data_IF_077470137753
#
_entry.id   IF_077470137753
#
_cell.length_a   1.000
_cell.length_b   1.000
_cell.length_c   1.000
_cell.angle_alpha   90.00
_cell.angle_beta   90.00
_cell.angle_gamma   90.00
#
_symmetry.space_group_name_H-M   'P 1'
#
loop_
_entity.id
_entity.type
_entity.pdbx_description
1 polymer ?
#
# COMPACT_ATOMS: atom_id res chain seq x y z
N UNK A 1 -1.78 -13.63 -0.41
CA UNK A 1 -1.28 -13.88 0.56
C UNK A 1 -0.28 -12.37 0.96
N UNK A 2 -0.32 -11.46 1.88
CA UNK A 2 0.94 -10.23 1.71
C UNK A 2 0.03 -9.37 2.93
N UNK A 3 0.72 -8.61 3.73
CA UNK A 3 0.69 -7.54 3.84
C UNK A 3 1.37 -6.11 3.66
N UNK A 4 0.22 -5.14 3.17
CA UNK A 4 0.88 -3.95 2.86
C UNK A 4 0.33 -2.89 3.73
N UNK A 5 1.35 -1.83 4.48
CA UNK A 5 0.63 -0.75 5.58
C UNK A 5 1.06 0.56 5.19
N UNK A 6 0.11 1.21 5.14
CA UNK A 6 0.22 2.38 4.86
C UNK A 6 0.06 3.56 6.03
N UNK A 7 0.81 4.48 6.37
CA UNK A 7 0.84 5.43 7.46
C UNK A 7 1.41 6.95 6.69
N UNK A 8 0.62 7.95 7.34
CA UNK A 8 1.08 9.36 7.15
C UNK A 8 1.06 10.02 8.15
N UNK A 9 2.25 10.98 8.40
CA UNK A 9 2.75 11.66 9.31
C UNK A 9 3.13 13.04 8.72
N UNK A 10 2.90 14.26 9.12
CA UNK A 10 3.26 15.37 8.75
C UNK A 10 3.28 15.67 6.74
N UNK A 11 2.52 15.09 6.15
CA UNK A 11 2.47 15.27 4.72
C UNK A 11 3.37 13.87 3.93
N UNK A 12 4.17 13.04 4.90
CA UNK A 12 5.16 12.29 4.79
C UNK A 12 4.07 10.99 4.42
N UNK A 13 4.44 10.09 3.44
CA UNK A 13 3.57 8.78 3.41
C UNK A 13 4.90 7.46 3.60
N UNK A 14 4.53 7.04 4.51
CA UNK A 14 5.04 5.67 4.68
C UNK A 14 4.57 4.18 4.40
N UNK A 15 5.52 3.74 3.81
CA UNK A 15 4.91 1.73 3.32
C UNK A 15 5.40 1.50 3.49
N UNK A 16 4.92 0.09 4.16
CA UNK A 16 5.84 -1.05 4.60
C UNK A 16 4.81 -2.03 3.93
N UNK A 17 5.63 -3.17 3.43
CA UNK A 17 5.53 -4.18 3.01
C UNK A 17 5.69 -5.55 3.39
N UNK A 18 5.13 -7.18 3.72
CA UNK A 18 6.07 -8.70 3.42
C UNK A 18 6.73 -8.73 2.24
N UNK A 19 7.39 -9.79 2.33
CA UNK A 19 8.13 -10.62 1.50
C UNK A 19 7.37 -12.09 1.08
N UNK A 20 6.44 -12.72 1.35
CA UNK A 20 6.06 -13.70 1.03
C UNK A 20 5.55 -13.58 -0.39
N UNK A 21 5.82 -14.72 -1.07
CA UNK A 21 4.89 -15.49 -2.03
C UNK A 21 4.57 -16.72 -1.35
N UNK A 22 3.46 -16.88 -2.06
CA UNK A 22 2.31 -17.69 -1.74
C UNK A 22 1.72 -18.80 -2.69
N UNK A 23 2.18 -20.05 -3.30
CA UNK A 23 1.45 -20.76 -3.90
C UNK A 23 0.51 -22.20 -3.44
N UNK A 24 -0.57 -21.93 -3.75
CA UNK A 24 -1.33 -23.16 -2.51
C UNK A 24 -1.28 -22.55 -1.00
N UNK A 25 -0.37 -24.16 -0.51
CA UNK A 25 0.34 -24.18 1.25
C UNK A 25 2.09 -23.69 1.23
N UNK A 26 2.48 -23.31 -0.12
CA UNK A 26 4.05 -23.35 -0.10
C UNK A 26 3.85 -21.33 0.07
N UNK A 27 5.01 -21.66 0.61
CA UNK A 27 5.55 -20.40 1.61
C UNK A 27 6.97 -20.22 0.77
N UNK A 28 7.34 -18.74 0.04
CA UNK A 28 9.05 -18.89 -0.54
C UNK A 28 9.06 -17.19 -0.20
N UNK A 29 10.11 -17.17 0.38
CA UNK A 29 10.36 -15.76 1.26
C UNK A 29 11.11 -14.37 -0.11
N UNK A 30 10.93 -14.07 -0.95
CA UNK A 30 11.17 -13.36 -2.01
C UNK A 30 12.21 -12.05 -1.75
N UNK A 31 12.93 -11.87 -2.70
CA UNK A 31 13.43 -10.84 -2.61
C UNK A 31 12.79 -9.64 -3.49
N UNK A 32 11.71 -9.89 -3.90
CA UNK A 32 11.16 -9.06 -4.93
C UNK A 32 10.12 -7.84 -4.19
N UNK A 33 10.48 -6.82 -4.32
CA UNK A 33 10.19 -5.80 -2.91
C UNK A 33 8.31 -5.62 -3.51
N UNK A 34 7.69 -5.26 -2.52
CA UNK A 34 6.36 -5.04 -2.76
C UNK A 34 5.92 -4.03 -2.40
N UNK A 35 6.84 -3.39 -1.83
CA UNK A 35 6.37 -1.21 -1.54
C UNK A 35 8.17 -1.36 -2.80
N UNK A 36 7.74 0.64 -3.57
CA UNK A 36 8.64 0.76 -4.45
C UNK A 36 8.43 2.45 -4.50
N UNK A 37 9.03 2.96 -5.08
CA UNK A 37 8.64 4.65 -5.51
C UNK A 37 9.00 4.74 -7.15
N UNK A 38 7.28 5.56 -7.56
CA UNK A 38 7.80 5.62 -8.99
C UNK A 38 6.76 6.88 -9.29
N UNK A 39 8.23 7.87 -9.57
CA UNK A 39 8.19 9.41 -10.03
C UNK A 39 7.85 9.91 -7.97
N UNK A 40 6.58 10.70 -8.28
CA UNK A 40 5.93 11.04 -7.52
C UNK A 40 4.82 10.63 -6.80
N UNK A 41 5.08 8.98 -6.73
CA UNK A 41 4.52 8.27 -6.20
C UNK A 41 5.00 7.39 -5.27
N UNK A 42 4.49 6.70 -4.16
CA UNK A 42 5.40 5.70 -3.30
C UNK A 42 3.74 4.19 -3.36
N UNK A 43 4.28 3.21 -3.74
CA UNK A 43 3.52 2.41 -3.89
C UNK A 43 3.24 1.14 -2.80
N UNK A 44 2.65 0.30 -2.67
CA UNK A 44 2.54 -0.93 -1.80
C UNK A 44 1.61 -1.85 -2.42
N UNK A 45 1.67 -3.31 -2.91
CA UNK A 45 0.68 -3.79 -3.57
C UNK A 45 0.73 -5.44 -3.22
N UNK A 46 -0.33 -6.03 -3.48
CA UNK A 46 -0.56 -7.59 -2.78
C UNK A 46 -1.00 -8.69 -3.81
N UNK A 47 -2.09 -8.37 -4.94
CA UNK A 47 -2.87 -9.34 -5.53
C UNK A 47 -1.90 -9.92 -6.63
N UNK A 48 -0.89 -9.73 -7.58
CA UNK A 48 -0.04 -10.27 -7.81
C UNK A 48 1.26 -9.44 -7.83
N UNK A 49 2.71 -10.09 -8.12
CA UNK A 49 4.41 -9.79 -8.47
C UNK A 49 3.94 -9.25 -9.38
N UNK A 50 3.00 -9.55 -10.73
CA UNK A 50 3.10 -9.37 -11.92
C UNK A 50 2.43 -7.63 -11.86
N UNK A 51 0.83 -7.73 -11.60
CA UNK A 51 0.52 -6.36 -11.10
C UNK A 51 1.99 -5.28 -10.55
N UNK A 52 2.96 -5.66 -9.61
CA UNK A 52 3.45 -4.42 -8.83
C UNK A 52 4.97 -3.94 -9.70
N UNK A 53 5.35 -5.19 -10.83
CA UNK A 53 6.03 -5.13 -11.73
C UNK A 53 5.79 -4.51 -12.84
N UNK A 54 4.39 -4.48 -13.34
CA UNK A 54 3.89 -2.94 -14.34
C UNK A 54 3.76 -1.83 -13.80
N UNK A 55 3.61 -1.81 -12.47
CA UNK A 55 3.15 -0.72 -11.30
C UNK A 55 4.69 0.22 -11.62
N UNK A 56 5.39 -0.72 -11.42
CA UNK A 56 6.96 0.06 -11.08
C UNK A 56 7.92 0.62 -12.78
N UNK A 57 7.74 -0.71 -13.54
CA UNK A 57 7.96 -0.77 -14.37
C UNK A 57 7.97 -0.44 -15.98
N UNK A 58 6.28 -0.44 -16.02
CA UNK A 58 5.30 -0.16 -17.47
C UNK A 58 4.90 1.20 -16.67
N UNK A 59 4.04 1.41 -16.08
CA UNK A 59 3.12 2.28 -15.92
C UNK A 59 4.30 3.66 -15.89
N UNK A 60 3.89 4.87 -16.26
CA UNK A 60 4.45 5.48 -16.62
C UNK A 60 3.27 7.06 -15.95
N UNK A 61 3.15 7.65 -14.97
CA UNK A 61 1.95 8.52 -14.28
C UNK A 61 2.10 9.82 -15.46
N UNK A 62 0.69 10.18 -15.77
CA UNK A 62 0.36 11.24 -16.50
C UNK A 62 0.52 12.02 -16.05
N UNK A 63 1.05 13.09 -17.10
CA UNK A 63 1.19 15.04 -16.07
C UNK A 63 0.30 14.60 -15.80
N UNK A 64 -0.11 15.42 -14.50
CA UNK A 64 -1.13 16.55 -14.00
C UNK A 64 -0.79 17.61 -14.62
N UNK A 65 -2.56 18.18 -15.22
CA UNK A 65 -2.67 19.56 -15.73
C UNK A 65 -2.81 20.61 -14.82
N UNK A 66 -2.61 21.73 -14.97
CA UNK A 66 -2.80 23.03 -13.94
C UNK A 66 -4.69 22.93 -14.01
N UNK A 67 -4.45 23.55 -12.63
CA UNK A 67 -5.99 24.15 -12.19
C UNK A 67 -6.87 23.01 -12.14
N UNK A 68 -6.35 21.64 -12.29
CA UNK A 68 -7.46 20.49 -11.70
C UNK A 68 -6.73 19.82 -9.84
N UNK A 69 -8.01 19.44 -9.19
CA UNK A 69 -7.81 19.18 -7.91
C UNK A 69 -7.08 18.12 -8.14
N UNK A 70 -6.45 17.31 -6.94
CA UNK A 70 -5.63 16.00 -6.63
C UNK A 70 -6.72 14.64 -7.17
N UNK A 71 -8.12 14.74 -6.75
CA UNK A 71 -9.19 14.18 -6.70
C UNK A 71 -9.59 14.11 -8.33
N UNK A 72 -9.66 14.89 -9.12
CA UNK A 72 -9.48 14.68 -10.68
C UNK A 72 -9.14 14.36 -11.44
N UNK A 73 -7.12 14.38 -10.65
CA UNK A 73 -6.29 14.25 -11.59
C UNK A 73 -6.22 12.33 -11.10
N UNK A 74 -6.34 12.10 -9.94
CA UNK A 74 -6.07 10.76 -9.92
C UNK A 74 -6.97 9.65 -9.84
N UNK A 75 -8.82 10.25 -10.11
CA UNK A 75 -10.06 9.66 -10.74
C UNK A 75 -9.39 9.83 -11.87
N UNK A 76 -9.69 10.84 -12.74
CA UNK A 76 -9.22 10.61 -13.91
C UNK A 76 -8.12 10.24 -14.23
N UNK A 77 -7.03 10.75 -15.25
CA UNK A 77 -6.19 10.70 -15.80
C UNK A 77 -5.03 9.71 -14.74
N UNK A 78 -5.09 9.76 -14.08
CA UNK A 78 -3.83 8.84 -12.87
C UNK A 78 -4.00 7.28 -13.32
N UNK A 79 -6.15 6.73 -13.12
CA UNK A 79 -6.54 5.70 -13.18
C UNK A 79 -6.33 5.28 -14.37
N UNK A 80 -6.73 5.53 -15.27
CA UNK A 80 -6.91 5.72 -16.71
C UNK A 80 -5.73 5.17 -17.71
N UNK A 81 -4.88 5.70 -16.63
CA UNK A 81 -3.30 5.40 -17.23
C UNK A 81 -2.92 4.33 -16.77
N UNK A 82 -3.26 3.92 -15.31
CA UNK A 82 -2.73 1.94 -14.79
C UNK A 82 -3.66 1.21 -15.69
N UNK A 83 -5.04 1.47 -15.68
CA UNK A 83 -6.26 0.91 -16.63
C UNK A 83 -5.50 0.17 -18.31
N UNK A 84 -4.53 1.32 -18.49
CA UNK A 84 -4.32 1.58 -19.79
C UNK A 84 -3.31 0.54 -19.80
N UNK A 85 -2.05 0.59 -18.87
CA UNK A 85 -0.57 -0.40 -18.50
C UNK A 85 -1.02 -1.68 -18.50
N UNK A 86 -2.42 -2.30 -17.40
CA UNK A 86 -2.63 -3.27 -16.98
C UNK A 86 -3.20 -3.82 -18.06
N UNK A 87 -3.71 -2.98 -18.94
CA UNK A 87 -4.91 -3.98 -20.85
C UNK A 87 -3.33 -4.39 -21.41
N UNK A 88 -2.38 -3.25 -21.41
CA UNK A 88 -1.26 -3.38 -22.91
C UNK A 88 -0.05 -4.88 -22.10
N UNK A 89 -0.02 -4.80 -20.88
CA UNK A 89 0.53 -5.76 -20.53
C UNK A 89 -0.10 -7.31 -19.94
N UNK A 90 -1.56 -7.38 -20.64
CA UNK A 90 -1.89 -8.49 -20.55
C UNK A 90 -2.42 -8.99 -18.74
N UNK A 91 -2.45 -8.05 -18.59
CA UNK A 91 -2.96 -8.15 -16.96
C UNK A 91 -4.26 -8.04 -16.75
N UNK A 92 -5.04 -6.79 -17.00
CA UNK A 92 -5.95 -6.46 -16.95
C UNK A 92 -6.74 -7.70 -17.61
N UNK A 93 -7.97 -7.95 -16.32
CA UNK A 93 -9.20 -8.91 -16.58
C UNK A 93 -10.63 -8.37 -16.96
N UNK A 94 -11.21 -8.97 -17.64
CA UNK A 94 -13.06 -8.68 -17.50
C UNK A 94 -13.23 -9.64 -16.79
N UNK A 95 -13.37 -9.60 -15.65
CA UNK A 95 -14.86 -10.12 -14.98
C UNK A 95 -16.35 -9.84 -14.32
N UNK A 96 -16.95 -10.99 -14.94
CA UNK A 96 -18.57 -10.07 -14.57
C UNK A 96 -18.74 -8.73 -14.98
N UNK A 97 -18.42 -8.71 -16.39
CA UNK A 97 -18.40 -7.61 -16.98
C UNK A 97 -17.77 -6.28 -16.38
N UNK A 98 -16.87 -6.32 -15.38
CA UNK A 98 -16.43 -5.47 -15.06
C UNK A 98 -14.83 -5.38 -15.65
N UNK A 99 -13.59 -4.40 -15.39
CA UNK A 99 -11.97 -4.76 -15.64
C UNK A 99 -11.84 -4.60 -14.17
N UNK A 100 -11.01 -5.72 -13.72
CA UNK A 100 -10.31 -5.67 -12.91
C UNK A 100 -8.82 -5.71 -12.47
N UNK A 101 -7.74 -5.24 -11.66
CA UNK A 101 -6.46 -5.18 -12.04
C UNK A 101 -5.69 -5.28 -10.42
N UNK A 102 -6.62 -5.78 -9.61
CA UNK A 102 -5.99 -6.19 -8.70
C UNK A 102 -6.02 -5.13 -7.15
N UNK A 103 -5.26 -5.13 -5.80
CA UNK A 103 -5.36 -4.15 -4.98
C UNK A 103 -4.33 -3.76 -4.52
N UNK A 104 -3.62 -2.05 -4.39
CA UNK A 104 -2.58 -1.69 -4.12
C UNK A 104 -2.85 -0.37 -3.15
N UNK A 105 -1.80 -0.08 -2.38
CA UNK A 105 -1.89 1.39 -1.28
C UNK A 105 -0.83 2.38 -2.38
N UNK A 106 -1.38 3.60 -2.18
CA UNK A 106 -0.12 4.50 -3.03
C UNK A 106 -0.16 6.14 -1.98
N UNK A 107 0.80 6.85 -1.83
CA UNK A 107 1.25 7.63 -1.23
C UNK A 107 1.14 8.63 -2.51
N UNK A 108 0.48 10.25 -2.43
CA UNK A 108 0.60 11.35 -3.57
C UNK A 108 0.16 12.81 -2.85
N UNK A 109 1.41 13.26 -3.06
CA UNK A 109 1.29 14.59 -2.41
C UNK A 109 0.89 14.95 -0.81
N UNK A 110 1.14 13.28 0.12
CA UNK A 110 1.30 13.46 1.59
C UNK A 110 0.09 13.24 2.09
N UNK A 111 -1.02 12.53 1.29
CA UNK A 111 -1.92 11.28 1.23
C UNK A 111 -1.55 10.17 0.59
N UNK A 112 -2.54 8.98 1.79
CA UNK A 112 -2.60 7.88 1.27
C UNK A 112 -3.80 7.29 0.60
N UNK A 113 -3.95 6.77 -0.18
CA UNK A 113 -4.81 6.30 -1.07
C UNK A 113 -5.27 4.44 -1.10
N UNK A 114 -5.90 3.79 -1.48
CA UNK A 114 -6.08 2.56 -2.02
C UNK A 114 -6.60 2.46 -3.29
N UNK A 115 -6.70 1.69 -3.55
CA UNK A 115 -7.21 1.14 -5.50
C UNK A 115 -7.75 -0.19 -4.56
N UNK A 116 -9.04 -0.40 -5.03
CA UNK A 116 -9.85 -2.02 -5.05
C UNK A 116 -9.65 -2.59 -6.45
N UNK A 117 -9.97 -3.97 -6.42
CA UNK A 117 -9.89 -4.63 -7.55
C UNK A 117 -10.23 -3.90 -9.10
N UNK A 118 -11.36 -3.37 -9.09
CA UNK A 118 -12.21 -2.22 -9.96
C UNK A 118 -11.74 -1.20 -10.38
N UNK A 119 -10.31 -0.62 -9.87
CA UNK A 119 -10.02 0.21 -9.87
C UNK A 119 -10.53 1.71 -9.66
N UNK A 120 -11.43 1.31 -7.81
CA UNK A 120 -11.99 2.28 -7.52
C UNK A 120 -10.77 2.89 -6.27
N UNK A 121 -10.91 4.10 -6.55
CA UNK A 121 -10.07 5.48 -5.22
C UNK A 121 -10.55 5.39 -4.68
N UNK A 122 -10.32 5.29 -3.05
CA UNK A 122 -10.27 5.43 -1.66
C UNK A 122 -9.70 6.02 -0.68
N UNK A 123 -9.79 6.49 0.51
CA UNK A 123 -9.10 6.97 1.53
C UNK A 123 -9.84 6.92 2.82
N UNK A 124 -9.06 6.45 3.59
CA UNK A 124 -9.46 6.29 4.89
C UNK A 124 -9.72 7.81 5.98
N UNK A 125 -10.38 7.97 6.23
CA UNK A 125 -10.15 8.91 7.43
C UNK A 125 -9.14 8.85 8.65
N UNK A 126 -8.78 7.61 8.59
CA UNK A 126 -7.54 7.75 9.19
C UNK A 126 -6.51 7.73 9.08
N UNK A 127 -5.17 8.16 9.70
CA UNK A 127 -4.02 8.47 9.12
C UNK A 127 -3.31 7.03 8.78
N UNK A 128 -3.88 5.98 8.13
CA UNK A 128 -3.22 4.69 7.99
C UNK A 128 -4.59 3.71 7.67
N UNK A 129 -3.75 3.33 6.88
CA UNK A 129 -4.76 1.79 6.26
C UNK A 129 -4.01 0.88 5.69
N UNK A 130 -4.33 -0.18 5.29
CA UNK A 130 -3.63 -1.63 4.94
C UNK A 130 -4.39 -2.50 4.38
N UNK A 131 -4.19 -3.62 3.22
CA UNK A 131 -4.59 -4.41 2.69
C UNK A 131 -3.33 -5.67 2.43
N UNK A 132 -3.55 -6.82 1.61
CA UNK A 132 -3.86 -8.44 2.19
C UNK A 132 -4.40 -8.77 2.64
N UNK A 133 -4.17 -10.32 3.06
CA UNK A 133 -4.74 -11.34 3.91
C UNK A 133 -4.49 -10.74 5.79
N UNK A 134 -3.36 -9.86 6.06
CA UNK A 134 -2.71 -9.23 6.90
C UNK A 134 -3.30 -8.57 7.58
N UNK A 135 -4.28 -7.86 6.80
CA UNK A 135 -4.54 -6.45 7.01
C UNK A 135 -5.29 -6.04 7.81
N UNK A 136 -6.29 -7.24 8.72
CA UNK A 136 -7.10 -6.67 10.03
C UNK A 136 -6.41 -6.81 11.02
N UNK A 137 -5.23 -7.46 11.11
CA UNK A 137 -4.48 -7.55 12.39
C UNK A 137 -2.88 -6.17 12.53
N UNK A 138 -2.76 -6.07 11.08
CA UNK A 138 -2.12 -4.50 10.97
C UNK A 138 -2.81 -3.29 11.42
N UNK A 139 -4.12 -3.37 11.39
CA UNK A 139 -5.18 -2.00 11.30
C UNK A 139 -5.68 -2.16 13.13
N UNK A 140 -5.66 -2.97 13.67
CA UNK A 140 -5.54 -3.40 15.23
C UNK A 140 -5.04 -3.03 15.92
N UNK A 141 -3.34 -3.19 15.07
CA UNK A 141 -2.08 -3.06 16.21
C UNK A 141 -2.20 -1.69 15.73
N UNK A 142 -2.24 -1.10 14.80
CA UNK A 142 -2.30 0.72 14.66
C UNK A 142 -3.49 1.26 15.32
N UNK A 143 -4.38 0.81 15.40
CA UNK A 143 -5.66 1.07 16.21
C UNK A 143 -5.45 1.65 17.90
N UNK A 144 -4.67 0.16 17.78
CA UNK A 144 -4.76 0.56 19.54
C UNK A 144 -3.00 1.42 20.03
N UNK A 145 -2.07 1.38 19.08
CA UNK A 145 -1.32 2.39 18.85
C UNK A 145 -1.86 3.88 19.04
N UNK A 146 -2.43 4.17 17.84
CA UNK A 146 -3.07 5.45 18.30
C UNK A 146 -4.01 5.86 19.02
N UNK A 147 -4.46 5.07 19.57
CA UNK A 147 -5.67 5.38 20.87
C UNK A 147 -4.72 5.47 21.94
N UNK A 148 -3.88 4.64 22.08
CA UNK A 148 -3.25 4.66 23.72
C UNK A 148 -2.14 5.44 23.98
N UNK A 149 -1.87 5.73 22.54
CA UNK A 149 0.01 6.96 22.33
C UNK A 149 0.41 6.84 23.25
N UNK A 150 1.43 5.11 23.18
CA UNK A 150 2.80 5.27 24.43
C UNK A 150 3.01 6.66 24.15
N UNK A 151 3.38 7.27 25.14
CA UNK A 151 3.78 8.83 25.85
C UNK A 151 5.08 8.31 26.53
N UNK A 152 6.09 8.81 26.44
CA UNK A 152 6.98 8.63 27.94
C UNK A 152 6.76 9.54 28.57
N UNK A 153 6.73 9.58 30.39
CA UNK A 153 6.28 10.38 31.24
C UNK A 153 7.45 11.97 31.14
N UNK A 154 8.60 11.70 30.45
CA UNK A 154 9.88 12.26 30.31
C UNK A 154 9.72 13.55 28.66
N UNK A 155 8.89 13.00 27.84
CA UNK A 155 8.78 13.95 27.25
C UNK A 155 7.18 13.99 26.15
N UNK A 156 6.32 15.15 26.00
CA UNK A 156 5.43 15.32 25.44
C UNK A 156 5.24 14.84 24.18
N UNK A 157 6.22 13.91 23.41
CA UNK A 157 6.53 13.15 22.15
C UNK A 157 5.82 11.78 22.27
N UNK A 158 5.34 11.06 21.38
CA UNK A 158 5.46 9.50 21.34
C UNK A 158 6.80 8.73 20.77
N UNK A 159 6.63 8.05 21.95
CA UNK A 159 8.12 7.50 22.45
C UNK A 159 8.58 6.66 20.60
N UNK A 160 7.34 6.28 19.76
CA UNK A 160 7.61 5.63 18.70
C UNK A 160 7.52 5.88 17.44
N UNK A 161 8.20 6.18 16.51
CA UNK A 161 8.40 6.31 15.11
C UNK A 161 7.44 5.90 14.51
N UNK A 162 7.55 6.99 12.93
CA UNK A 162 6.04 6.17 12.13
C UNK A 162 6.77 4.87 11.81
N UNK A 163 7.84 4.86 11.24
CA UNK A 163 8.65 3.64 11.22
C UNK A 163 8.51 2.60 11.64
N UNK A 164 8.49 2.62 13.08
CA UNK A 164 8.36 1.75 14.21
C UNK A 164 7.16 0.78 14.40
N UNK A 165 5.97 2.40 14.29
CA UNK A 165 4.63 1.64 13.95
C UNK A 165 4.10 0.90 12.94
N UNK A 166 4.53 1.17 11.73
CA UNK A 166 4.26 0.45 10.69
C UNK A 166 5.12 -1.11 10.64
N UNK A 167 6.56 -1.02 11.06
CA UNK A 167 6.71 -2.54 11.35
C UNK A 167 6.18 -2.74 12.54
N UNK A 168 6.26 -2.91 13.76
CA UNK A 168 5.04 -3.08 14.73
C UNK A 168 4.08 -4.06 14.18
N UNK A 169 3.21 -3.04 12.75
CA UNK A 169 1.65 -3.36 12.36
C UNK A 169 2.01 -4.91 11.70
N UNK A 170 3.26 -4.70 10.92
CA UNK A 170 3.93 -6.27 10.03
C UNK A 170 4.19 -7.33 10.98
N UNK A 171 4.19 -6.96 12.00
CA UNK A 171 5.02 -8.01 12.81
C UNK A 171 3.96 -8.47 13.50
N UNK A 172 2.82 -8.17 13.78
CA UNK A 172 1.51 -8.34 14.44
C UNK A 172 0.80 -9.07 13.30
N UNK A 173 0.82 -8.69 12.01
CA UNK A 173 0.49 -9.48 10.42
C UNK A 173 0.72 -10.62 10.43
N UNK A 174 2.14 -10.87 10.55
CA UNK A 174 3.07 -11.73 10.47
C UNK A 174 2.75 -12.66 11.51
N UNK A 175 2.61 -12.13 12.72
CA UNK A 175 2.20 -13.63 13.86
C UNK A 175 1.21 -14.26 13.89
N UNK A 176 -0.10 -14.04 12.97
CA UNK A 176 -1.54 -14.08 13.35
C UNK A 176 -1.80 -14.50 12.04
N UNK A 177 -1.08 -14.34 10.67
CA UNK A 177 -1.34 -14.62 9.32
C UNK A 177 -0.25 -15.71 8.80
N UNK A 178 -0.90 -16.65 8.33
CA UNK A 178 0.21 -17.70 7.42
C UNK A 178 1.10 -17.35 6.24
N UNK A 179 0.11 -15.96 5.29
CA UNK A 179 0.63 -15.19 4.24
C UNK A 179 1.22 -13.75 4.27
N UNK A 180 2.13 -13.69 5.67
CA UNK A 180 2.70 -12.66 5.91
C UNK A 180 4.57 -13.09 6.27
N UNK A 181 5.29 -12.77 5.65
CA UNK A 181 6.68 -12.80 6.41
C UNK A 181 7.63 -11.95 6.20
N UNK A 182 8.77 -11.75 7.30
CA UNK A 182 9.67 -11.08 6.60
C UNK A 182 10.47 -12.05 5.72
N UNK A 183 11.72 -10.92 5.52
CA UNK A 183 12.20 -9.37 5.90
C UNK A 183 11.08 -8.13 5.54
N UNK A 184 10.41 -7.15 6.47
CA UNK A 184 9.77 -6.06 5.98
C UNK A 184 10.62 -4.94 5.43
N UNK A 185 10.41 -4.70 4.24
CA UNK A 185 10.67 -3.08 3.55
C UNK A 185 9.64 -2.38 3.77
N UNK A 186 10.43 -1.35 4.29
CA UNK A 186 9.67 -0.10 4.94
C UNK A 186 10.35 1.29 4.25
N UNK A 187 9.60 2.05 3.57
CA UNK A 187 10.17 3.66 2.51
C UNK A 187 9.51 4.59 2.92
N UNK A 188 10.17 5.52 2.71
CA UNK A 188 8.62 6.67 3.17
C UNK A 188 8.93 7.83 1.99
N UNK A 189 7.42 8.17 1.58
CA UNK A 189 7.95 9.60 0.56
C UNK A 189 7.01 10.92 1.20
#
# INVERSE_FOLDING_TARGET
MTCIVGYVKNKKVYIGGDSAGVDGYDLTVRVDDKVFINEDFIFGFTSSFRMGQILRYNFVPPRRKENITDEQYLYGDFINKIIEAFKEKYYAKIESNQIEGGTFLFGYNGKLYYVGPDFQIGRSIKKYDSIGCGHQYALGCLYALEKYKLRSEEKNDCIMSTKEKVEMALEAAETFSTGVRRPFKIISK
#
